data_IF_759676132235
#
_entry.id   IF_759676132235
#
_cell.length_a   1.000
_cell.length_b   1.000
_cell.length_c   1.000
_cell.angle_alpha   90.00
_cell.angle_beta   90.00
_cell.angle_gamma   90.00
#
_symmetry.space_group_name_H-M   'P 1'
#
loop_
_entity.id
_entity.type
_entity.pdbx_description
1 polymer ?
#
# COMPACT_ATOMS: atom_id res chain seq x y z
N UNK A 1 26.01 -51.70 -21.79
CA UNK A 1 24.79 -50.97 -22.29
C UNK A 1 24.18 -49.97 -21.84
N UNK A 2 23.76 -49.25 -22.38
CA UNK A 2 23.49 -47.62 -22.48
C UNK A 2 22.61 -47.28 -20.96
N UNK A 3 23.06 -45.99 -20.74
CA UNK A 3 22.25 -45.31 -19.47
C UNK A 3 21.25 -44.15 -20.58
N UNK A 4 20.62 -44.70 -21.63
CA UNK A 4 19.53 -44.47 -22.08
C UNK A 4 18.30 -44.94 -22.03
N UNK A 5 17.69 -44.25 -20.80
CA UNK A 5 16.25 -44.34 -20.80
C UNK A 5 16.21 -43.83 -19.08
N UNK A 6 16.51 -43.11 -18.71
CA UNK A 6 16.21 -42.20 -17.54
C UNK A 6 14.98 -41.63 -17.97
N UNK A 7 13.65 -42.18 -18.36
CA UNK A 7 12.71 -40.76 -18.60
C UNK A 7 11.78 -40.29 -17.27
N UNK A 8 12.29 -38.84 -17.40
CA UNK A 8 11.99 -37.88 -16.01
C UNK A 8 10.72 -38.34 -15.47
N UNK A 9 10.47 -39.42 -14.51
CA UNK A 9 9.45 -39.64 -13.74
C UNK A 9 8.52 -38.22 -13.50
N UNK A 10 8.18 -37.26 -14.31
CA UNK A 10 7.03 -36.36 -14.36
C UNK A 10 5.94 -36.44 -13.59
N UNK A 11 6.00 -36.03 -12.25
CA UNK A 11 4.76 -36.09 -11.68
C UNK A 11 3.32 -36.13 -12.37
N UNK A 12 2.90 -36.98 -12.29
CA UNK A 12 1.82 -37.05 -13.30
C UNK A 12 0.07 -36.79 -12.46
N UNK A 13 0.37 -37.07 -10.99
CA UNK A 13 -0.53 -37.23 -10.38
C UNK A 13 -0.80 -35.72 -9.47
N UNK A 14 -1.41 -34.75 -8.62
CA UNK A 14 -1.41 -33.98 -7.68
C UNK A 14 -1.00 -32.40 -8.26
N UNK A 15 -0.85 -32.28 -9.78
CA UNK A 15 -0.44 -31.10 -10.54
C UNK A 15 -1.19 -30.02 -10.30
N UNK A 16 -2.77 -30.41 -9.94
CA UNK A 16 -3.42 -29.37 -9.52
C UNK A 16 -4.00 -28.77 -8.15
N UNK A 17 -3.68 -29.64 -7.22
CA UNK A 17 -3.19 -29.53 -5.96
C UNK A 17 -1.97 -28.60 -5.68
N UNK A 18 -1.01 -28.75 -5.95
CA UNK A 18 0.36 -28.02 -5.70
C UNK A 18 0.22 -26.83 -6.68
N UNK A 19 -0.33 -26.35 -7.75
CA UNK A 19 -0.37 -25.38 -8.38
C UNK A 19 -1.59 -24.30 -7.38
N UNK A 20 -2.83 -25.02 -7.00
CA UNK A 20 -4.04 -24.46 -6.51
C UNK A 20 -2.80 -23.78 -4.89
N UNK A 21 -1.62 -24.77 -3.93
CA UNK A 21 -1.27 -24.27 -3.34
C UNK A 21 -0.08 -23.27 -3.51
N UNK A 22 0.52 -23.05 -4.55
CA UNK A 22 0.89 -22.12 -4.88
C UNK A 22 0.58 -20.87 -4.96
N UNK A 23 -1.00 -20.88 -5.84
CA UNK A 23 -1.21 -19.82 -5.79
C UNK A 23 -2.03 -19.35 -4.47
N UNK A 24 -2.55 -19.77 -3.89
CA UNK A 24 -2.88 -19.54 -2.68
C UNK A 24 -2.04 -18.89 -1.60
N UNK A 25 -1.02 -19.76 -1.31
CA UNK A 25 0.14 -18.56 -0.94
C UNK A 25 0.48 -17.39 -1.60
N UNK A 26 0.71 -17.31 -2.61
CA UNK A 26 1.26 -16.03 -3.27
C UNK A 26 -0.27 -15.17 -2.96
N UNK A 27 -1.19 -15.33 -3.42
CA UNK A 27 -1.90 -14.41 -3.13
C UNK A 27 -2.21 -13.48 -1.88
N UNK A 28 -2.12 -14.46 -0.62
CA UNK A 28 -1.93 -13.82 0.48
C UNK A 28 -1.04 -13.48 0.73
N UNK A 29 0.34 -13.39 -0.22
CA UNK A 29 1.72 -12.70 0.36
C UNK A 29 1.16 -10.98 -0.53
N UNK A 30 1.09 -11.67 -1.62
CA UNK A 30 0.28 -10.14 -2.22
C UNK A 30 -0.41 -9.37 -1.71
N UNK A 31 -1.54 -10.03 -0.96
CA UNK A 31 -2.86 -9.18 -0.49
C UNK A 31 -2.14 -8.55 0.86
N UNK A 32 -1.58 -9.14 1.64
CA UNK A 32 -0.34 -8.75 2.91
C UNK A 32 0.83 -7.61 2.66
N UNK A 33 1.35 -7.99 1.50
CA UNK A 33 2.29 -6.99 1.06
C UNK A 33 1.48 -5.51 0.51
N UNK A 34 0.65 -5.56 -0.35
CA UNK A 34 -0.06 -4.73 -0.95
C UNK A 34 -0.95 -3.73 0.20
N UNK A 35 -1.55 -4.33 1.49
CA UNK A 35 -2.37 -4.11 2.49
C UNK A 35 -1.39 -3.14 3.42
N UNK A 36 -0.03 -3.57 3.73
CA UNK A 36 1.03 -2.90 4.26
C UNK A 36 1.82 -1.88 3.35
N UNK A 37 1.62 -1.78 2.60
CA UNK A 37 2.11 -0.89 1.36
C UNK A 37 1.03 0.31 1.37
N UNK A 38 -0.40 0.14 1.26
CA UNK A 38 -1.47 1.02 1.03
C UNK A 38 -1.37 1.68 2.88
N UNK A 39 -0.95 1.39 3.86
CA UNK A 39 -0.37 1.59 5.03
C UNK A 39 0.32 2.63 5.11
N UNK A 40 1.36 1.79 5.02
CA UNK A 40 2.78 2.68 4.90
C UNK A 40 3.04 4.06 4.01
N UNK A 41 2.10 3.98 2.68
CA UNK A 41 2.76 4.91 1.79
C UNK A 41 1.74 5.90 1.57
N UNK A 42 0.59 5.39 1.93
CA UNK A 42 -0.27 6.33 1.88
C UNK A 42 -1.52 6.88 3.35
N UNK A 43 -1.67 6.14 4.06
CA UNK A 43 -2.31 6.40 5.42
C UNK A 43 -1.49 6.58 6.31
N UNK A 44 -0.38 6.10 6.68
CA UNK A 44 0.54 7.03 7.21
C UNK A 44 1.17 8.74 7.22
N UNK A 45 1.43 8.18 6.13
CA UNK A 45 1.99 9.93 5.33
C UNK A 45 1.30 11.08 5.61
N UNK A 46 -0.38 10.45 5.51
CA UNK A 46 -1.36 11.58 5.39
C UNK A 46 -2.15 11.44 6.69
N UNK A 47 -1.51 10.60 8.04
CA UNK A 47 -1.49 11.55 9.24
C UNK A 47 -1.09 12.19 9.95
N UNK A 48 0.34 11.60 9.37
CA UNK A 48 1.81 12.73 9.71
C UNK A 48 1.60 13.80 9.13
N UNK A 49 1.43 14.36 8.15
CA UNK A 49 1.00 15.56 7.28
C UNK A 49 0.36 16.24 8.03
N UNK A 50 -0.97 15.48 8.72
CA UNK A 50 -2.24 16.17 9.15
C UNK A 50 -1.55 16.50 10.55
N UNK A 51 -0.96 15.79 10.93
CA UNK A 51 -0.28 16.21 12.75
C UNK A 51 0.53 17.25 12.30
N UNK A 52 1.69 17.41 11.48
CA UNK A 52 2.70 18.46 11.02
C UNK A 52 2.19 19.50 11.01
N UNK A 53 0.88 20.11 10.03
CA UNK A 53 0.40 20.60 10.04
C UNK A 53 -0.45 21.40 10.78
N UNK A 54 -0.96 20.89 12.21
CA UNK A 54 -1.75 21.25 13.16
C UNK A 54 -0.11 21.55 14.55
N UNK A 55 0.77 20.80 14.32
CA UNK A 55 1.53 21.11 15.54
C UNK A 55 2.12 22.33 15.44
N UNK A 56 2.17 23.35 14.76
CA UNK A 56 2.28 24.93 15.10
C UNK A 56 1.20 25.60 14.08
N UNK A 57 0.00 24.84 13.94
CA UNK A 57 -1.30 25.93 13.07
C UNK A 57 -1.61 26.76 13.81
N UNK A 58 -1.78 28.26 13.42
CA UNK A 58 -2.12 29.55 14.49
C UNK A 58 -3.04 30.03 13.57
N UNK A 59 -4.44 29.81 13.63
CA UNK A 59 -5.56 29.83 12.76
C UNK A 59 -6.01 31.54 13.11
N UNK A 60 -5.23 32.31 14.11
CA UNK A 60 -5.78 33.98 13.95
C UNK A 60 -4.76 34.30 13.59
N UNK A 61 -3.45 33.79 13.32
CA UNK A 61 -2.14 34.52 12.05
C UNK A 61 -2.92 33.94 10.47
N UNK A 62 -3.71 32.80 10.12
CA UNK A 62 -3.43 32.37 9.26
C UNK A 62 -5.21 32.61 8.41
N UNK A 63 -6.27 33.04 9.61
CA UNK A 63 -7.22 33.99 9.01
C UNK A 63 -6.72 35.77 8.83
N UNK A 64 -5.55 36.12 9.59
CA UNK A 64 -5.60 37.31 9.26
C UNK A 64 -4.33 37.31 8.29
N UNK A 65 -3.94 36.30 7.87
CA UNK A 65 -3.16 36.37 6.01
C UNK A 65 -4.58 36.70 5.16
N UNK A 66 -5.67 35.75 5.16
CA UNK A 66 -6.50 35.49 4.49
C UNK A 66 -7.33 36.67 4.41
N UNK A 67 -7.71 37.64 5.91
CA UNK A 67 -8.67 38.44 5.80
C UNK A 67 -7.84 40.03 4.91
N UNK A 68 -6.52 39.70 5.18
CA UNK A 68 -5.72 40.96 4.68
C UNK A 68 -5.19 40.64 2.98
N UNK A 69 -5.40 39.72 2.25
CA UNK A 69 -5.44 39.38 1.11
C UNK A 69 -7.31 39.39 0.26
N UNK A 70 -8.08 39.73 1.22
CA UNK A 70 -9.23 39.70 0.93
C UNK A 70 -10.07 38.59 0.06
N UNK A 71 -9.68 37.37 1.21
CA UNK A 71 -10.35 36.35 0.50
C UNK A 71 -11.95 36.31 1.17
N UNK A 72 -12.09 36.87 2.02
CA UNK A 72 -13.33 36.70 3.00
C UNK A 72 -14.31 37.94 2.51
N UNK A 73 -15.71 37.77 2.31
CA UNK A 73 -16.76 38.66 2.18
C UNK A 73 -17.03 39.30 3.16
N UNK A 74 -17.22 38.69 4.53
CA UNK A 74 -17.68 39.20 5.79
C UNK A 74 -16.50 39.49 6.70
N UNK A 75 -15.28 39.18 6.03
CA UNK A 75 -14.32 40.34 7.02
C UNK A 75 -13.45 40.74 6.17
N UNK A 76 -13.33 42.03 5.79
CA UNK A 76 -12.40 43.13 5.49
C UNK A 76 -11.52 43.29 6.16
#
# INVERSE_FOLDING_TARGET
MNKDGALWDNQMHGFLAKHLQFHIVGTFIVSLGTATFCNFAIAEPGKKAYADFYRNYDSMKDFEVKRKAGIFQSAK
#
